data_IF_279731037442
#
_entry.id   IF_279731037442
#
_cell.length_a   1.000
_cell.length_b   1.000
_cell.length_c   1.000
_cell.angle_alpha   90.00
_cell.angle_beta   90.00
_cell.angle_gamma   90.00
#
_symmetry.space_group_name_H-M   'P 1'
#
loop_
_entity.id
_entity.type
_entity.pdbx_description
1 polymer ?
#
# COMPACT_ATOMS: atom_id res chain seq x y z
N UNK A 1 31.53 -1.10 32.03
CA UNK A 1 31.05 0.50 31.57
C UNK A 1 30.09 -0.20 29.94
N UNK A 2 28.78 0.09 30.90
CA UNK A 2 27.87 0.31 30.02
C UNK A 2 27.33 1.03 29.62
N UNK A 3 27.91 0.95 27.99
CA UNK A 3 27.43 1.85 27.41
C UNK A 3 26.31 1.45 26.84
N UNK A 4 25.47 3.15 26.81
CA UNK A 4 24.56 2.70 26.36
C UNK A 4 23.96 2.58 24.99
N UNK A 5 23.27 1.65 24.44
CA UNK A 5 23.36 1.24 22.80
C UNK A 5 22.22 2.18 21.91
N UNK A 6 22.32 3.21 22.06
CA UNK A 6 21.51 4.10 21.36
C UNK A 6 20.81 3.18 20.02
N UNK A 7 19.37 3.11 20.01
CA UNK A 7 19.46 2.58 19.10
C UNK A 7 18.84 2.81 17.48
N UNK A 8 19.96 2.17 16.15
CA UNK A 8 20.08 3.09 15.03
C UNK A 8 18.83 3.13 14.63
N UNK A 9 17.96 3.88 13.78
CA UNK A 9 16.71 4.22 13.24
C UNK A 9 17.46 3.48 11.50
N UNK A 10 16.62 2.54 10.77
CA UNK A 10 17.14 2.16 9.57
C UNK A 10 17.45 3.20 8.40
N UNK A 11 16.69 4.52 8.43
CA UNK A 11 17.14 5.66 7.25
C UNK A 11 18.85 5.99 7.70
N UNK A 12 19.04 6.11 9.11
CA UNK A 12 20.72 6.52 9.12
C UNK A 12 21.70 4.85 8.82
N UNK A 13 21.18 4.18 8.75
CA UNK A 13 21.54 2.72 8.22
C UNK A 13 22.04 2.54 7.00
N UNK A 14 20.77 3.03 6.47
CA UNK A 14 20.41 2.70 4.81
C UNK A 14 19.90 3.75 4.15
N UNK A 15 21.06 5.11 4.27
CA UNK A 15 19.89 6.65 3.68
C UNK A 15 19.74 6.24 1.99
N UNK A 16 20.84 5.58 1.49
CA UNK A 16 20.28 6.13 -0.14
C UNK A 16 18.81 5.36 -0.19
N UNK A 17 18.55 4.20 0.98
CA UNK A 17 16.90 3.61 0.27
C UNK A 17 16.16 4.78 0.55
N UNK A 18 16.43 5.58 1.38
CA UNK A 18 15.20 6.47 2.35
C UNK A 18 15.21 7.69 0.88
N UNK A 19 16.36 8.06 0.39
CA UNK A 19 16.82 9.00 -0.51
C UNK A 19 15.66 8.36 -1.83
N UNK A 20 15.98 7.14 -2.40
CA UNK A 20 15.60 6.59 -3.34
C UNK A 20 13.87 6.89 -3.28
N UNK A 21 13.30 6.23 -1.72
CA UNK A 21 12.10 6.21 -2.05
C UNK A 21 11.45 7.14 -2.14
N UNK A 22 12.21 8.50 -1.43
CA UNK A 22 11.74 10.04 -1.30
C UNK A 22 11.62 10.43 -2.63
N UNK A 23 12.71 9.92 -3.71
CA UNK A 23 12.15 10.90 -5.28
C UNK A 23 11.53 10.13 -5.62
N UNK A 24 11.12 8.40 -5.23
CA UNK A 24 10.18 7.51 -6.54
C UNK A 24 9.04 8.03 -5.83
N UNK A 25 8.41 7.67 -4.26
CA UNK A 25 6.69 7.89 -4.35
C UNK A 25 5.92 9.28 -4.36
N UNK A 26 6.71 10.26 -3.92
CA UNK A 26 5.71 11.40 -5.04
C UNK A 26 5.34 11.22 -6.66
N UNK A 27 6.44 11.23 -7.22
CA UNK A 27 6.11 10.79 -8.70
C UNK A 27 4.88 9.64 -9.07
N UNK A 28 3.94 8.88 -8.01
CA UNK A 28 3.02 8.08 -8.45
C UNK A 28 2.41 8.24 -7.48
N UNK A 29 2.36 9.02 -6.11
CA UNK A 29 1.48 9.28 -5.10
C UNK A 29 2.12 10.19 -4.57
N UNK A 30 1.72 11.89 -5.43
CA UNK A 30 1.78 12.93 -4.60
C UNK A 30 1.48 13.36 -3.32
N UNK A 31 0.45 13.21 -2.98
CA UNK A 31 -0.59 13.49 -2.34
C UNK A 31 -0.46 12.21 -0.74
N UNK A 32 0.85 11.55 -0.93
CA UNK A 32 1.42 10.92 0.09
C UNK A 32 2.61 12.22 0.65
N UNK A 33 2.54 12.13 2.15
CA UNK A 33 3.39 12.71 3.10
C UNK A 33 3.95 11.95 4.13
N UNK A 34 5.70 11.97 3.71
CA UNK A 34 6.11 11.24 4.31
C UNK A 34 6.68 11.82 5.81
N UNK A 35 6.61 11.28 7.10
CA UNK A 35 6.82 11.63 8.13
C UNK A 35 8.37 10.81 8.79
N UNK A 36 9.23 11.18 9.33
CA UNK A 36 10.64 10.27 9.27
C UNK A 36 10.23 10.17 10.85
N UNK A 37 11.14 9.11 11.02
CA UNK A 37 11.20 8.34 12.65
C UNK A 37 10.95 9.43 13.49
N UNK A 38 10.31 8.72 14.24
CA UNK A 38 10.44 9.90 15.67
C UNK A 38 10.30 8.79 16.92
N UNK A 39 11.01 9.51 17.84
CA UNK A 39 11.51 9.07 18.97
C UNK A 39 10.73 9.65 20.37
N UNK A 40 9.99 9.14 21.37
CA UNK A 40 9.75 9.07 22.55
C UNK A 40 11.07 9.12 23.82
N UNK A 41 12.20 10.00 23.70
CA UNK A 41 13.18 9.55 24.69
C UNK A 41 13.72 8.68 24.11
N UNK A 42 14.35 7.26 24.63
CA UNK A 42 14.92 6.96 23.99
C UNK A 42 14.10 5.32 23.40
N UNK A 43 12.98 5.58 22.95
CA UNK A 43 11.62 4.87 22.65
C UNK A 43 11.37 5.56 21.37
N UNK A 44 11.66 4.53 20.27
CA UNK A 44 10.77 4.34 18.99
C UNK A 44 9.83 4.34 18.69
N UNK A 45 8.75 5.22 18.55
CA UNK A 45 7.75 5.50 18.36
C UNK A 45 7.13 4.78 16.93
N UNK A 46 7.99 5.44 16.08
CA UNK A 46 7.76 4.78 14.83
C UNK A 46 9.13 5.23 14.33
N UNK A 47 9.50 4.23 12.63
CA UNK A 47 10.50 3.89 11.81
C UNK A 47 10.61 5.09 10.75
N UNK A 48 9.26 5.44 10.42
CA UNK A 48 8.94 6.53 9.52
C UNK A 48 8.07 5.80 8.74
N UNK A 49 7.28 6.90 8.04
CA UNK A 49 5.97 6.60 7.14
C UNK A 49 5.33 7.24 6.22
N UNK A 50 4.63 7.09 5.39
CA UNK A 50 3.94 7.67 4.49
C UNK A 50 2.37 7.42 4.84
N UNK A 51 1.80 9.12 4.60
CA UNK A 51 0.49 9.40 4.83
C UNK A 51 -0.55 9.51 4.25
N UNK A 52 -1.51 9.75 3.91
CA UNK A 52 -2.13 10.32 3.17
C UNK A 52 -2.81 9.47 1.63
N UNK A 53 -3.39 10.23 0.57
CA UNK A 53 -4.06 9.54 -0.45
C UNK A 53 -3.79 8.71 -2.03
N UNK A 54 -3.64 7.43 -2.24
CA UNK A 54 -3.15 7.22 -3.16
C UNK A 54 -4.37 7.84 -4.29
N UNK A 55 -3.86 8.12 -5.60
CA UNK A 55 -4.70 8.11 -6.89
C UNK A 55 -5.47 6.91 -6.85
N UNK A 56 -6.78 7.17 -7.66
CA UNK A 56 -7.49 6.07 -8.29
C UNK A 56 -6.94 5.77 -9.39
N UNK A 57 -5.81 5.55 -10.22
CA UNK A 57 -5.66 5.31 -11.00
C UNK A 57 -4.29 5.57 -11.78
N UNK A 58 -3.13 4.95 -11.04
CA UNK A 58 -1.51 5.66 -10.89
C UNK A 58 -0.70 4.71 -11.76
N UNK A 59 -1.89 4.09 -12.98
CA UNK A 59 -0.83 2.61 -13.28
C UNK A 59 -0.72 3.21 -15.25
N UNK A 60 0.37 3.02 -15.60
CA UNK A 60 1.05 2.96 -17.10
C UNK A 60 0.02 2.21 -18.23
N UNK A 61 -1.23 2.72 -18.07
CA UNK A 61 -2.31 1.83 -18.89
C UNK A 61 -3.34 2.95 -19.09
N UNK A 62 -4.31 3.03 -19.96
CA UNK A 62 -5.65 3.42 -19.99
C UNK A 62 -6.93 3.27 -18.94
N UNK A 63 -7.44 4.16 -18.40
CA UNK A 63 -8.01 4.11 -17.35
C UNK A 63 -9.37 3.11 -17.74
N UNK A 64 -9.82 2.49 -17.32
CA UNK A 64 -11.44 1.84 -17.88
C UNK A 64 -12.36 2.83 -17.76
N UNK A 65 -13.26 3.20 -18.41
CA UNK A 65 -14.78 3.80 -18.85
C UNK A 65 -15.18 3.72 -17.22
N UNK A 66 -16.21 4.89 -16.84
CA UNK A 66 -16.57 4.87 -15.53
C UNK A 66 -16.30 4.49 -14.56
N UNK A 67 -14.79 4.37 -14.37
CA UNK A 67 -13.99 3.87 -13.25
C UNK A 67 -14.14 5.36 -11.81
N UNK A 68 -14.20 6.22 -12.02
CA UNK A 68 -14.62 7.37 -11.24
C UNK A 68 -16.02 7.10 -11.24
N UNK A 69 -16.84 6.94 -11.27
CA UNK A 69 -18.36 6.54 -10.67
C UNK A 69 -18.35 5.68 -9.91
N UNK A 70 -17.79 4.14 -9.91
CA UNK A 70 -17.64 3.47 -8.86
C UNK A 70 -16.23 3.51 -7.92
N UNK A 71 -15.26 4.38 -8.21
CA UNK A 71 -14.43 5.05 -7.52
C UNK A 71 -13.99 5.91 -7.48
N UNK A 72 -14.96 7.19 -6.92
CA UNK A 72 -14.92 8.73 -7.09
C UNK A 72 -13.11 9.29 -6.13
N UNK A 73 -12.94 8.44 -5.40
CA UNK A 73 -11.50 8.54 -4.65
C UNK A 73 -10.55 7.59 -5.06
N UNK A 74 -9.58 7.85 -4.55
CA UNK A 74 -8.80 6.82 -3.98
C UNK A 74 -8.16 6.45 -2.84
N UNK A 75 -8.01 5.36 -2.35
CA UNK A 75 -7.95 5.12 -0.94
C UNK A 75 -6.84 5.66 0.01
N UNK A 76 -6.89 6.20 0.69
CA UNK A 76 -6.19 6.59 2.40
C UNK A 76 -5.67 5.16 2.47
N UNK A 77 -4.13 5.57 2.70
CA UNK A 77 -3.58 4.73 3.57
C UNK A 77 -2.18 5.48 4.55
N UNK A 78 -2.09 4.63 5.06
CA UNK A 78 -0.53 5.01 5.60
C UNK A 78 0.38 3.39 5.91
N UNK A 79 1.58 3.67 4.90
CA UNK A 79 2.61 2.92 4.51
C UNK A 79 3.77 2.85 5.49
N UNK A 80 4.09 2.08 6.65
CA UNK A 80 4.85 1.72 7.73
C UNK A 80 6.04 0.99 7.38
N UNK A 81 6.99 1.57 8.22
CA UNK A 81 8.34 1.09 7.50
C UNK A 81 9.27 0.53 9.51
N UNK A 82 9.29 -0.50 8.67
CA UNK A 82 9.74 -1.26 9.94
C UNK A 82 11.72 -1.08 10.39
N UNK A 83 11.68 -1.14 11.68
CA UNK A 83 12.87 -1.36 11.84
C UNK A 83 13.63 -2.21 11.39
N UNK A 84 13.36 -3.36 10.45
CA UNK A 84 14.42 -3.78 9.97
C UNK A 84 13.87 -3.61 8.58
N UNK A 85 13.55 -2.25 7.81
CA UNK A 85 13.54 -2.39 6.39
C UNK A 85 15.24 -1.93 5.88
N UNK A 86 15.46 -2.56 4.78
CA UNK A 86 14.66 -2.70 3.98
C UNK A 86 14.51 -4.50 4.13
N UNK A 87 15.48 -5.03 4.53
CA UNK A 87 15.00 -6.41 4.83
C UNK A 87 13.71 -6.88 4.88
N UNK A 88 12.95 -5.95 5.55
CA UNK A 88 11.47 -6.50 5.31
C UNK A 88 10.97 -5.45 4.33
N UNK A 89 9.44 -5.48 3.69
CA UNK A 89 8.78 -4.16 3.01
C UNK A 89 7.97 -3.82 4.06
N UNK A 90 7.95 -2.25 3.50
CA UNK A 90 6.80 -1.76 4.04
C UNK A 90 5.56 -2.16 4.59
N UNK A 91 4.99 -1.95 5.41
CA UNK A 91 3.55 -2.61 5.64
C UNK A 91 2.35 -1.48 4.91
N UNK A 92 1.55 -1.64 4.19
CA UNK A 92 0.62 -0.49 4.03
C UNK A 92 -0.55 -1.11 4.57
N UNK A 93 -1.58 -0.04 5.42
CA UNK A 93 -3.00 -0.33 5.80
C UNK A 93 -3.73 1.00 5.33
N UNK A 94 -5.22 0.20 4.90
CA UNK A 94 -5.66 1.24 4.28
C UNK A 94 -6.78 1.73 5.40
N UNK A 95 -7.12 3.40 5.46
CA UNK A 95 -7.68 4.07 6.69
C UNK A 95 -9.30 4.33 5.81
N UNK A 96 -9.31 4.45 4.78
CA UNK A 96 -10.78 5.08 3.71
C UNK A 96 -10.27 3.97 2.59
N UNK A 97 -11.71 3.41 2.45
CA UNK A 97 -12.43 2.81 3.22
C UNK A 97 -11.49 1.77 3.82
N UNK A 98 -12.04 1.80 4.99
CA UNK A 98 -11.77 0.68 6.15
C UNK A 98 -12.55 -0.54 6.24
N UNK A 99 -11.63 -1.63 5.65
CA UNK A 99 -12.11 -2.88 6.08
C UNK A 99 -12.40 -3.63 6.71
N UNK A 100 -13.77 -3.78 6.45
CA UNK A 100 -14.61 -4.51 7.63
C UNK A 100 -13.73 -5.61 8.84
N UNK A 101 -14.21 -6.17 9.99
CA UNK A 101 -13.77 -6.95 10.70
C UNK A 101 -13.64 -8.53 10.04
N UNK A 102 -15.28 -8.73 9.36
CA UNK A 102 -15.43 -9.55 8.84
C UNK A 102 -14.09 -10.20 7.37
N UNK A 103 -14.14 -8.86 6.82
CA UNK A 103 -13.22 -8.66 5.81
C UNK A 103 -11.50 -9.26 6.08
N UNK A 104 -11.13 -8.98 7.39
CA UNK A 104 -9.88 -9.21 7.80
C UNK A 104 -9.86 -10.91 7.73
N UNK A 105 -8.27 -11.15 8.00
CA UNK A 105 -8.21 -12.51 7.87
C UNK A 105 -8.32 -13.45 6.82
N UNK A 106 -9.52 -13.28 6.15
CA UNK A 106 -10.12 -13.99 4.79
C UNK A 106 -9.41 -13.74 3.42
N UNK A 107 -8.74 -14.22 2.99
CA UNK A 107 -7.95 -14.31 2.16
C UNK A 107 -8.34 -13.53 0.61
N UNK A 108 -9.28 -13.92 0.69
CA UNK A 108 -10.28 -13.27 -1.18
C UNK A 108 -10.29 -11.35 -0.33
N UNK A 109 -10.43 -10.97 -0.18
CA UNK A 109 -9.85 -9.64 0.50
C UNK A 109 -8.73 -9.10 0.52
N UNK A 110 -7.39 -10.11 0.60
CA UNK A 110 -6.30 -9.00 0.66
C UNK A 110 -5.76 -8.59 1.88
N UNK A 111 -6.55 -8.81 2.71
CA UNK A 111 -6.02 -8.33 4.26
C UNK A 111 -6.13 -8.92 5.51
N UNK A 112 -4.92 -8.80 6.09
CA UNK A 112 -4.58 -9.51 7.15
C UNK A 112 -5.10 -8.93 8.24
N UNK A 113 -4.95 -9.89 9.49
CA UNK A 113 -5.50 -9.55 10.77
C UNK A 113 -5.56 -8.45 11.81
N UNK A 114 -3.70 -7.91 11.45
CA UNK A 114 -3.84 -6.55 11.76
C UNK A 114 -4.28 -5.53 11.01
N UNK A 115 -4.90 -5.88 10.21
CA UNK A 115 -5.75 -4.33 8.70
C UNK A 115 -4.66 -4.19 7.70
N UNK A 116 -3.53 -4.54 7.90
CA UNK A 116 -2.46 -4.17 6.77
C UNK A 116 -3.37 -4.80 5.66
N UNK A 117 -2.44 -4.55 4.26
CA UNK A 117 -3.09 -5.23 3.00
C UNK A 117 -1.93 -6.88 2.61
N UNK A 118 -2.36 -7.60 2.31
CA UNK A 118 -1.05 -8.68 1.89
C UNK A 118 -1.12 -8.72 0.29
N UNK A 119 0.25 -7.71 0.17
CA UNK A 119 0.44 -7.44 -1.15
C UNK A 119 1.67 -7.85 -2.14
N UNK A 120 1.87 -8.79 -1.20
CA UNK A 120 3.12 -10.05 -1.56
C UNK A 120 2.70 -11.05 -1.32
N UNK A 121 2.77 -11.85 -3.09
CA UNK A 121 2.16 -13.44 -2.98
C UNK A 121 3.50 -14.13 -2.08
N UNK A 122 4.21 -14.24 -2.64
CA UNK A 122 5.32 -15.28 -2.10
C UNK A 122 6.88 -14.59 -1.30
N UNK A 123 7.50 -14.75 -0.60
CA UNK A 123 8.88 -14.50 -0.10
C UNK A 123 10.01 -13.71 -0.97
N UNK A 124 10.14 -14.36 -2.34
CA UNK A 124 10.77 -13.82 -3.07
C UNK A 124 10.29 -12.35 -3.54
N UNK A 125 9.19 -11.78 -3.51
CA UNK A 125 8.26 -10.65 -4.23
C UNK A 125 9.32 -9.39 -3.50
N UNK A 126 9.76 -9.52 -2.54
CA UNK A 126 10.63 -8.75 -1.61
C UNK A 126 12.18 -8.73 -1.68
N UNK A 127 12.53 -7.91 -2.24
CA UNK A 127 14.75 -8.04 -1.99
C UNK A 127 14.64 -6.24 -1.79
N UNK A 128 15.91 -6.08 -0.78
CA UNK A 128 16.03 -5.00 -0.44
C UNK A 128 16.02 -3.88 -1.67
N UNK A 129 16.37 -4.23 -2.78
CA UNK A 129 16.32 -3.35 -4.01
C UNK A 129 15.27 -3.14 -4.74
N UNK A 130 13.98 -3.62 -3.96
CA UNK A 130 12.43 -3.77 -4.30
C UNK A 130 11.56 -2.56 -3.96
N UNK A 131 11.42 -1.40 -4.74
CA UNK A 131 10.58 0.02 -4.60
C UNK A 131 9.54 -0.36 -3.41
N UNK A 132 9.03 0.18 -3.25
CA UNK A 132 7.76 0.35 -2.18
C UNK A 132 6.32 0.90 -3.20
N UNK A 133 6.82 1.55 -4.30
CA UNK A 133 5.93 2.23 -5.35
C UNK A 133 5.40 0.57 -5.64
N UNK A 134 5.97 -0.17 -6.00
CA UNK A 134 5.52 -1.36 -6.56
C UNK A 134 3.79 -1.90 -5.49
N UNK A 135 4.16 -1.87 -3.75
CA UNK A 135 3.30 -1.83 -3.27
C UNK A 135 1.99 -1.08 -3.16
N UNK A 136 2.34 0.69 -3.25
CA UNK A 136 1.79 1.39 -3.62
C UNK A 136 0.96 1.56 -5.05
N UNK A 137 1.29 0.85 -5.97
CA UNK A 137 0.56 0.58 -7.03
C UNK A 137 -0.44 -0.44 -6.84
N UNK A 138 -0.27 -2.01 -6.54
CA UNK A 138 -1.19 -2.60 -6.01
C UNK A 138 -2.22 -2.39 -4.66
N UNK A 139 -1.66 -1.60 -3.77
CA UNK A 139 -2.70 -1.08 -3.20
C UNK A 139 -3.86 0.14 -4.01
N UNK A 140 -3.55 0.86 -4.76
CA UNK A 140 -4.17 1.46 -5.25
C UNK A 140 -5.28 0.45 -5.71
N UNK A 141 -4.73 -0.71 -6.95
CA UNK A 141 -5.67 -1.43 -7.20
C UNK A 141 -6.25 -2.24 -5.77
N UNK A 142 -6.27 -2.86 -5.32
CA UNK A 142 -7.12 -3.17 -4.14
C UNK A 142 -8.07 -2.31 -4.25
N UNK A 143 -8.01 -0.96 -4.25
CA UNK A 143 -9.14 -0.42 -4.07
C UNK A 143 -9.98 -0.36 -4.79
N UNK A 144 -9.85 -0.36 -6.52
CA UNK A 144 -10.66 -0.59 -7.02
C UNK A 144 -11.34 -2.16 -7.09
N UNK A 145 -10.41 -3.17 -6.47
CA UNK A 145 -10.93 -4.43 -6.49
C UNK A 145 -11.88 -4.34 -5.69
N UNK A 146 -11.74 -4.07 -4.13
CA UNK A 146 -12.50 -3.81 -3.16
C UNK A 146 -13.66 -2.79 -3.79
N UNK A 147 -14.05 -1.85 -4.42
CA UNK A 147 -15.33 -1.75 -4.82
C UNK A 147 -16.44 -2.43 -5.95
N UNK A 148 -15.21 -3.22 -6.52
CA UNK A 148 -15.82 -4.79 -7.34
C UNK A 148 -16.46 -5.59 -6.42
N UNK A 149 -15.99 -6.32 -5.49
CA UNK A 149 -16.60 -6.77 -4.45
C UNK A 149 -17.86 -6.51 -3.72
N UNK A 150 -17.45 -4.97 -3.00
CA UNK A 150 -19.00 -4.21 -2.31
C UNK A 150 -19.67 -4.32 -3.60
N UNK A 151 -19.58 -3.87 -4.53
CA UNK A 151 -20.55 -3.92 -6.12
C UNK A 151 -21.41 -5.42 -5.88
N UNK A 152 -20.42 -6.65 -5.45
CA UNK A 152 -21.02 -8.00 -6.04
C UNK A 152 -20.87 -8.50 -7.60
N UNK A 153 -19.76 -7.81 -7.70
CA UNK A 153 -19.68 -8.17 -9.10
C UNK A 153 -18.12 -9.02 -9.19
N UNK A 154 -17.11 -9.25 -8.05
CA UNK A 154 -16.77 -10.45 -7.80
C UNK A 154 -16.30 -11.20 -6.40
N UNK A 155 -16.41 -12.10 -6.72
CA UNK A 155 -16.34 -12.68 -5.29
C UNK A 155 -15.42 -12.90 -4.54
N UNK A 156 -13.83 -12.36 -5.15
CA UNK A 156 -12.59 -12.07 -5.08
C UNK A 156 -11.51 -11.48 -5.25
N UNK A 157 -10.94 -10.66 -4.72
CA UNK A 157 -9.93 -9.84 -5.63
C UNK A 157 -9.00 -11.38 -6.19
N UNK A 158 -8.01 -10.76 -7.04
CA UNK A 158 -6.76 -10.86 -7.73
C UNK A 158 -5.30 -10.93 -7.27
N UNK A 159 -4.77 -12.16 -7.27
CA UNK A 159 -3.40 -12.33 -6.33
C UNK A 159 -2.68 -11.06 -7.27
N UNK A 160 -2.40 -10.20 -8.57
CA UNK A 160 -1.27 -9.98 -8.87
C UNK A 160 -2.17 -8.01 -8.54
N UNK A 161 -3.07 -8.38 -8.79
CA UNK A 161 -4.01 -6.83 -8.93
C UNK A 161 -3.91 -6.50 -10.04
N UNK A 162 -5.08 -5.27 -10.28
CA UNK A 162 -5.22 -4.53 -11.64
C UNK A 162 -3.92 -4.30 -12.30
N UNK A 163 -2.65 -3.94 -11.57
CA UNK A 163 -2.08 -3.13 -11.77
C UNK A 163 -1.18 -3.03 -13.27
N UNK A 164 -1.29 -4.32 -13.70
CA UNK A 164 -0.88 -4.82 -15.33
C UNK A 164 -2.00 -5.64 -15.87
N UNK A 165 -2.74 -6.02 -15.36
CA UNK A 165 -4.09 -7.04 -15.86
C UNK A 165 -5.28 -6.22 -15.98
N UNK A 166 -5.69 -6.02 -16.92
CA UNK A 166 -7.04 -5.12 -17.71
C UNK A 166 -8.14 -6.43 -17.95
N UNK A 167 -8.07 -7.68 -17.68
CA UNK A 167 -8.96 -8.67 -17.66
C UNK A 167 -10.18 -8.62 -16.88
N UNK A 168 -10.31 -7.40 -15.81
CA UNK A 168 -11.34 -7.34 -15.19
C UNK A 168 -11.91 -5.69 -15.27
N UNK A 169 -11.69 -4.99 -16.35
CA UNK A 169 -12.09 -3.48 -17.16
C UNK A 169 -13.28 -3.34 -17.13
N UNK A 170 -13.86 -4.34 -17.84
CA UNK A 170 -15.01 -4.51 -17.89
C UNK A 170 -16.13 -4.58 -17.13
N UNK A 171 -15.75 -5.25 -15.75
CA UNK A 171 -16.57 -5.29 -14.52
C UNK A 171 -16.91 -3.72 -14.28
N UNK A 172 -15.98 -3.22 -14.13
CA UNK A 172 -16.09 -1.74 -13.65
C UNK A 172 -17.07 -0.70 -14.50
N UNK A 173 -17.47 -0.50 -15.46
CA UNK A 173 -18.71 -0.41 -16.24
C UNK A 173 -19.77 -0.96 -15.87
N UNK A 174 -19.92 -2.28 -15.76
CA UNK A 174 -21.08 -3.22 -15.04
C UNK A 174 -21.13 -2.87 -13.73
N UNK A 175 -20.22 -2.64 -12.76
CA UNK A 175 -20.81 -2.44 -11.57
C UNK A 175 -20.64 -0.80 -11.31
N UNK A 176 -20.23 0.12 -12.13
CA UNK A 176 -20.74 1.40 -11.87
C UNK A 176 -22.22 1.60 -12.86
N UNK A 177 -23.20 0.78 -13.03
CA UNK A 177 -24.45 0.65 -14.20
C UNK A 177 -25.65 0.26 -12.57
N UNK A 178 -25.04 -0.07 -11.52
CA UNK A 178 -25.89 -1.13 -10.67
C UNK A 178 -26.29 0.81 -9.00
#
# INVERSE_FOLDING_TARGET
MTGSLAPIVWPDAEPQILERDLAAIPTIAPDLAYEPPEMAGEHVMHHGRWVGRLPVWPFDRPMPERLRELVPEGASVTMWYSAAHPVLPPRITVTEPDPELEERTQHRWHVAPGGSLCLLQTEGDWTPETSPVELLLKAAGWRIEYALMKAGVVDSMTTSGIVSDSTRDHLIAEAASR
#
